data_IF_410030108648
#
_entry.id   IF_410030108648
#
_cell.length_a   1.000
_cell.length_b   1.000
_cell.length_c   1.000
_cell.angle_alpha   90.00
_cell.angle_beta   90.00
_cell.angle_gamma   90.00
#
_symmetry.space_group_name_H-M   'P 1'
#
loop_
_entity.id
_entity.type
_entity.pdbx_description
1 polymer ?
#
# COMPACT_ATOMS: atom_id res chain seq x y z
N UNK A 1 20.08 -41.89 -21.26
CA UNK A 1 20.15 -40.77 -21.50
C UNK A 1 18.95 -40.52 -20.80
N UNK A 2 18.98 -39.14 -19.99
CA UNK A 2 17.99 -38.70 -19.31
C UNK A 2 16.72 -38.31 -19.42
N UNK A 3 15.54 -38.90 -19.27
CA UNK A 3 14.07 -38.69 -20.08
C UNK A 3 13.33 -37.98 -19.12
N UNK A 4 13.98 -36.63 -19.04
CA UNK A 4 13.07 -35.27 -18.73
C UNK A 4 11.29 -35.84 -18.95
N UNK A 5 10.55 -36.06 -17.75
CA UNK A 5 9.63 -36.61 -17.49
C UNK A 5 8.35 -35.04 -17.97
N UNK A 6 7.83 -35.32 -19.05
CA UNK A 6 6.88 -33.97 -19.43
C UNK A 6 5.73 -34.07 -19.40
N UNK A 7 4.68 -35.49 -19.38
CA UNK A 7 3.73 -36.24 -18.96
C UNK A 7 2.52 -35.07 -18.05
N UNK A 8 2.78 -34.70 -16.86
CA UNK A 8 1.87 -32.99 -16.56
C UNK A 8 2.22 -31.71 -17.25
N UNK A 9 2.73 -31.80 -18.28
CA UNK A 9 2.93 -31.15 -18.75
C UNK A 9 2.41 -30.44 -20.50
N UNK A 10 1.59 -31.59 -20.67
CA UNK A 10 1.06 -31.99 -22.35
C UNK A 10 0.04 -31.09 -22.52
N UNK A 11 -0.86 -31.21 -21.31
CA UNK A 11 -2.21 -30.35 -21.93
C UNK A 11 -2.32 -29.17 -21.24
N UNK A 12 -3.51 -28.41 -21.11
CA UNK A 12 -3.59 -26.89 -20.65
C UNK A 12 -4.25 -27.98 -19.35
N UNK A 13 -5.28 -28.72 -19.40
CA UNK A 13 -6.47 -29.87 -18.40
C UNK A 13 -5.15 -29.91 -17.35
N UNK A 14 -4.36 -31.04 -17.61
CA UNK A 14 -3.00 -31.65 -16.83
C UNK A 14 -2.49 -30.85 -15.87
N UNK A 15 -2.10 -29.48 -16.85
CA UNK A 15 -1.14 -28.67 -16.46
C UNK A 15 -1.86 -27.91 -14.54
N UNK A 16 -3.28 -27.70 -14.94
CA UNK A 16 -4.47 -27.15 -13.76
C UNK A 16 -4.80 -28.06 -12.66
N UNK A 17 -4.79 -29.38 -13.28
CA UNK A 17 -4.92 -30.85 -12.49
C UNK A 17 -4.38 -30.83 -11.46
N UNK A 18 -2.74 -30.43 -12.09
CA UNK A 18 -1.30 -30.24 -11.01
C UNK A 18 -1.22 -29.46 -10.47
N UNK A 19 -1.54 -28.19 -10.80
CA UNK A 19 -1.15 -26.58 -9.96
C UNK A 19 -1.12 -26.73 -8.70
N UNK A 20 -0.02 -26.20 -8.12
CA UNK A 20 0.19 -26.23 -6.84
C UNK A 20 -0.37 -24.79 -6.40
N UNK A 21 -0.21 -24.00 -7.32
CA UNK A 21 -0.59 -22.41 -6.64
C UNK A 21 -1.73 -21.70 -7.71
N UNK A 22 -3.06 -21.24 -7.18
CA UNK A 22 -3.53 -20.73 -8.29
C UNK A 22 -3.90 -19.05 -7.55
N UNK A 23 -3.87 -17.84 -8.87
CA UNK A 23 -3.81 -16.78 -8.32
C UNK A 23 -5.21 -16.34 -8.33
N UNK A 24 -5.83 -15.92 -7.37
CA UNK A 24 -7.13 -15.07 -7.23
C UNK A 24 -7.32 -13.68 -6.97
N UNK A 25 -7.91 -12.87 -7.54
CA UNK A 25 -8.24 -11.71 -7.51
C UNK A 25 -8.50 -11.14 -5.65
N UNK A 26 -8.76 -12.52 -5.01
CA UNK A 26 -8.80 -11.91 -3.44
C UNK A 26 -7.21 -12.03 -3.00
N UNK A 27 -6.18 -12.27 -3.33
CA UNK A 27 -4.99 -12.44 -3.19
C UNK A 27 -4.24 -10.77 -2.96
N UNK A 28 -5.31 -9.78 -3.94
CA UNK A 28 -4.56 -8.77 -4.65
C UNK A 28 -4.88 -7.82 -2.98
N UNK A 29 -3.58 -6.76 -3.21
CA UNK A 29 -3.69 -5.87 -2.12
C UNK A 29 -3.55 -4.70 -2.91
N UNK A 30 -4.78 -3.58 -3.18
CA UNK A 30 -4.05 -2.58 -3.69
C UNK A 30 -3.38 -1.33 -3.36
N UNK A 31 -1.99 -0.93 -3.91
CA UNK A 31 -1.05 0.21 -3.13
C UNK A 31 -2.06 1.63 -3.07
N UNK A 32 -1.96 2.49 -2.19
CA UNK A 32 -2.97 4.11 -2.52
C UNK A 32 -1.68 4.21 -2.14
N UNK A 33 -2.06 5.63 -2.77
CA UNK A 33 -1.13 6.51 -2.12
C UNK A 33 -1.46 8.27 -1.53
N UNK A 34 -1.57 8.12 -0.61
CA UNK A 34 -2.43 9.72 -0.09
C UNK A 34 -1.72 10.68 -0.03
N UNK A 35 -1.76 12.28 -0.08
CA UNK A 35 -1.12 13.29 -0.50
C UNK A 35 -2.13 14.09 0.24
N UNK A 36 -1.81 14.96 0.98
CA UNK A 36 -2.56 16.38 1.38
C UNK A 36 -2.66 17.31 0.25
N UNK A 37 -3.61 18.37 0.22
CA UNK A 37 -4.41 19.06 -0.53
C UNK A 37 -5.68 18.65 -0.88
N UNK A 38 -6.16 19.09 -2.08
CA UNK A 38 -8.34 19.28 -2.40
C UNK A 38 -7.38 19.03 -3.96
N UNK A 39 -8.91 18.28 -4.69
CA UNK A 39 -8.69 17.77 -6.02
C UNK A 39 -7.25 17.45 -6.92
N UNK A 40 -6.72 16.42 -5.91
CA UNK A 40 -5.57 15.95 -6.73
C UNK A 40 -6.19 14.53 -7.47
N UNK A 41 -5.80 14.14 -8.36
CA UNK A 41 -5.41 12.73 -8.75
C UNK A 41 -4.27 13.15 -9.57
N UNK A 42 -3.10 12.53 -9.53
CA UNK A 42 -1.93 12.61 -10.06
C UNK A 42 -0.83 11.07 -10.27
N UNK A 43 -0.70 10.96 -11.75
CA UNK A 43 -0.08 9.52 -12.23
C UNK A 43 1.65 9.54 -11.66
N UNK A 44 2.14 8.57 -10.76
CA UNK A 44 3.03 8.63 -10.49
C UNK A 44 3.88 8.09 -11.47
N UNK A 45 5.29 9.13 -11.64
CA UNK A 45 6.15 8.83 -13.27
C UNK A 45 6.79 7.61 -13.19
N UNK A 46 7.37 7.41 -12.02
CA UNK A 46 7.64 5.98 -12.15
C UNK A 46 6.85 4.76 -11.70
N UNK A 47 5.59 4.84 -11.82
CA UNK A 47 4.48 3.64 -11.17
C UNK A 47 3.74 3.67 -12.53
N UNK A 48 3.49 3.87 -13.73
CA UNK A 48 2.56 3.98 -14.11
C UNK A 48 0.74 3.28 -13.88
N UNK A 49 -0.20 4.13 -14.12
CA UNK A 49 -1.36 3.48 -13.66
C UNK A 49 -1.42 3.34 -11.89
N UNK A 50 -0.54 3.82 -11.43
CA UNK A 50 -0.82 4.28 -10.07
C UNK A 50 -1.22 5.97 -9.80
N UNK A 51 -1.67 6.59 -8.55
CA UNK A 51 -1.73 7.67 -8.22
C UNK A 51 -1.18 8.19 -7.43
N UNK A 52 -1.36 9.49 -7.23
CA UNK A 52 -1.07 10.13 -6.15
C UNK A 52 -2.63 10.64 -6.06
N UNK A 53 -3.64 10.24 -4.59
CA UNK A 53 -4.39 11.01 -3.99
C UNK A 53 -4.89 12.00 -3.17
N UNK A 54 -5.64 12.94 -3.34
CA UNK A 54 -6.48 13.67 -2.17
C UNK A 54 -7.40 12.89 -1.53
N UNK A 55 -7.28 13.43 -0.36
CA UNK A 55 -8.61 12.71 0.22
C UNK A 55 -10.30 12.99 -0.25
N UNK A 56 -10.18 13.69 -0.69
CA UNK A 56 -12.16 13.76 -1.00
C UNK A 56 -11.91 13.24 -2.74
N UNK A 57 -10.84 12.59 -3.29
CA UNK A 57 -11.01 12.21 -4.06
C UNK A 57 -11.12 10.51 -4.20
N UNK A 58 -11.13 10.17 -3.12
CA UNK A 58 -10.44 8.56 -3.22
C UNK A 58 -12.24 8.08 -3.33
N UNK A 59 -13.20 8.95 -2.91
CA UNK A 59 -14.33 8.36 -4.01
C UNK A 59 -14.56 7.93 -5.29
N UNK A 60 -13.53 8.12 -6.06
CA UNK A 60 -12.99 7.89 -7.55
C UNK A 60 -12.34 6.24 -7.39
N UNK A 61 -11.71 5.97 -6.96
CA UNK A 61 -10.82 4.82 -6.43
C UNK A 61 -11.74 3.93 -5.97
N UNK A 62 -12.68 4.04 -4.86
CA UNK A 62 -13.39 3.29 -4.79
C UNK A 62 -14.46 2.81 -5.34
N UNK A 63 -15.11 3.55 -6.16
CA UNK A 63 -15.80 3.22 -7.16
C UNK A 63 -15.29 2.07 -8.30
N UNK A 64 -13.86 2.63 -8.93
CA UNK A 64 -13.14 1.71 -9.53
C UNK A 64 -12.85 0.20 -8.78
N UNK A 65 -12.49 0.35 -7.83
CA UNK A 65 -12.37 -0.97 -7.25
C UNK A 65 -13.67 -1.94 -6.68
N UNK A 66 -14.87 -0.94 -6.53
CA UNK A 66 -16.62 -1.56 -6.63
C UNK A 66 -16.23 -2.97 -8.35
N UNK A 67 -15.55 -2.28 -9.18
CA UNK A 67 -15.57 -2.71 -10.88
C UNK A 67 -14.84 -3.71 -10.47
N UNK A 68 -14.14 -3.72 -9.74
CA UNK A 68 -12.72 -5.14 -9.84
C UNK A 68 -13.20 -5.99 -8.34
N UNK A 69 -13.47 -7.35 -8.58
CA UNK A 69 -13.24 -7.91 -7.39
C UNK A 69 -12.00 -8.24 -6.37
N UNK A 70 -11.13 -6.93 -6.61
CA UNK A 70 -10.27 -6.38 -5.03
C UNK A 70 -10.81 -5.60 -4.33
N UNK A 71 -10.73 -6.21 -2.96
CA UNK A 71 -11.15 -5.68 -1.54
C UNK A 71 -10.16 -5.15 -0.59
N UNK A 72 -9.16 -5.11 -0.92
CA UNK A 72 -7.81 -5.37 0.12
C UNK A 72 -6.94 -3.90 -0.84
N UNK A 73 -6.79 -2.94 0.49
CA UNK A 73 -5.98 -1.57 0.03
C UNK A 73 -4.91 -1.65 0.88
N UNK A 74 -3.70 -1.25 0.75
CA UNK A 74 -2.72 -0.95 1.68
C UNK A 74 -2.15 0.76 1.55
N UNK A 75 -2.52 1.54 2.41
CA UNK A 75 -2.28 2.85 2.56
C UNK A 75 -0.99 3.23 2.72
N UNK A 76 -0.07 4.01 1.51
CA UNK A 76 1.28 5.20 2.23
C UNK A 76 0.87 6.45 2.05
N UNK A 77 1.23 6.57 3.04
CA UNK A 77 0.73 8.30 3.59
C UNK A 77 2.07 9.30 2.49
N UNK A 78 2.03 10.46 1.83
CA UNK A 78 3.07 11.08 1.45
C UNK A 78 2.60 12.71 2.15
N UNK A 79 2.93 12.76 3.38
CA UNK A 79 3.03 14.46 4.20
C UNK A 79 3.80 15.71 3.31
N UNK A 80 3.58 16.49 3.45
CA UNK A 80 4.11 17.55 2.76
C UNK A 80 5.30 17.93 3.85
N UNK A 81 5.17 17.96 5.22
CA UNK A 81 5.97 17.98 6.26
C UNK A 81 6.04 17.03 6.87
N UNK A 82 7.73 17.19 6.90
CA UNK A 82 8.39 15.98 7.21
C UNK A 82 9.58 16.49 8.48
N UNK A 83 9.66 15.87 9.70
CA UNK A 83 11.01 16.11 10.38
C UNK A 83 11.93 14.82 10.76
N UNK A 84 12.70 14.88 11.87
CA UNK A 84 13.71 13.96 12.19
C UNK A 84 12.82 12.89 13.14
N UNK A 85 11.91 14.17 13.84
CA UNK A 85 11.21 12.55 14.49
C UNK A 85 9.93 11.91 13.76
N UNK A 86 9.61 12.41 12.42
CA UNK A 86 8.14 11.75 11.70
C UNK A 86 6.73 12.16 12.52
N UNK A 87 6.61 13.19 13.16
CA UNK A 87 5.61 13.14 13.85
C UNK A 87 4.34 13.72 13.31
N UNK A 88 4.39 13.59 11.76
CA UNK A 88 2.73 13.84 11.05
C UNK A 88 2.54 12.05 10.80
N UNK A 89 3.53 10.78 11.70
CA UNK A 89 3.07 9.61 11.32
C UNK A 89 2.05 9.21 12.54
N UNK A 90 2.38 10.03 13.41
CA UNK A 90 0.98 9.91 15.12
C UNK A 90 0.30 10.92 15.22
N UNK A 91 0.01 11.81 14.16
CA UNK A 91 -0.86 12.92 14.07
C UNK A 91 -1.93 12.24 14.26
N UNK A 92 -3.09 12.81 14.33
CA UNK A 92 -4.65 12.33 14.97
C UNK A 92 -5.49 12.62 13.55
N UNK A 93 -4.70 14.05 12.74
CA UNK A 93 -5.31 14.70 12.17
C UNK A 93 -4.61 14.47 10.66
N UNK A 94 -3.32 13.49 10.78
CA UNK A 94 -2.16 12.98 9.79
C UNK A 94 -3.45 12.49 8.32
N UNK A 95 -2.46 12.46 6.92
CA UNK A 95 -3.20 12.52 5.84
C UNK A 95 -3.32 11.05 5.78
N UNK A 96 -3.11 9.92 6.60
CA UNK A 96 -3.14 8.12 6.54
C UNK A 96 -4.40 8.78 7.73
N UNK A 97 -4.67 8.88 8.27
CA UNK A 97 -6.04 9.04 9.33
C UNK A 97 -6.82 9.57 9.18
N UNK A 98 -6.95 10.53 8.16
CA UNK A 98 -8.24 11.52 7.39
C UNK A 98 -8.10 10.18 6.13
N UNK A 99 -7.45 9.40 5.60
CA UNK A 99 -7.72 8.71 4.79
C UNK A 99 -8.89 7.78 5.03
N UNK A 100 -8.20 7.28 6.15
CA UNK A 100 -8.88 5.90 6.44
C UNK A 100 -10.44 6.44 6.86
N UNK A 101 -10.69 7.36 8.13
CA UNK A 101 -11.88 8.07 7.97
C UNK A 101 -12.75 7.65 6.78
N UNK A 102 -12.46 8.51 5.58
CA UNK A 102 -13.14 8.62 4.44
C UNK A 102 -13.15 7.95 3.70
N UNK A 103 -12.54 6.34 3.55
CA UNK A 103 -12.68 5.06 3.24
C UNK A 103 -13.56 4.44 3.63
N UNK A 104 -13.22 4.27 5.18
CA UNK A 104 -14.82 3.66 6.34
C UNK A 104 -15.93 4.09 5.51
N UNK A 105 -15.89 5.60 5.32
CA UNK A 105 -17.48 6.30 5.20
C UNK A 105 -17.85 5.75 3.82
N UNK A 106 -16.75 6.02 2.78
CA UNK A 106 -17.22 5.02 1.52
C UNK A 106 -17.79 3.75 1.38
N UNK A 107 -16.85 2.98 1.94
CA UNK A 107 -16.96 1.35 1.69
C UNK A 107 -16.46 1.09 3.39
N UNK A 108 -17.83 0.41 4.20
CA UNK A 108 -17.34 -0.20 5.14
C UNK A 108 -16.79 -1.79 4.89
N UNK A 109 -17.02 -2.40 4.29
CA UNK A 109 -16.88 -3.77 3.77
C UNK A 109 -15.14 -4.19 3.48
N UNK A 110 -14.45 -2.59 2.98
CA UNK A 110 -12.99 -2.47 2.51
C UNK A 110 -12.06 -2.80 3.57
N UNK A 111 -11.21 -3.81 2.94
CA UNK A 111 -9.92 -4.23 3.63
C UNK A 111 -8.64 -3.19 3.75
N UNK A 112 -8.65 -2.45 4.99
CA UNK A 112 -7.57 -1.51 5.24
C UNK A 112 -6.57 -1.69 5.85
N UNK A 113 -5.14 -1.96 5.43
CA UNK A 113 -3.60 -2.08 6.20
C UNK A 113 -2.79 -0.75 5.75
N UNK A 114 -2.71 -0.13 7.03
CA UNK A 114 -1.73 0.61 6.62
C UNK A 114 0.07 0.13 7.02
N UNK A 115 0.94 0.74 6.24
CA UNK A 115 2.11 0.89 6.12
C UNK A 115 2.47 1.21 7.85
N UNK A 116 3.63 0.70 8.10
CA UNK A 116 3.95 1.16 9.43
C UNK A 116 5.21 1.64 9.33
N UNK A 117 5.83 2.50 8.64
CA UNK A 117 7.14 2.70 8.04
C UNK A 117 7.45 4.49 8.16
N UNK A 118 8.21 4.77 8.77
CA UNK A 118 8.76 6.17 9.52
C UNK A 118 9.18 6.96 8.30
N UNK A 119 9.96 6.50 7.55
CA UNK A 119 10.96 6.96 6.46
C UNK A 119 9.95 8.19 5.56
N UNK A 120 8.52 7.51 5.19
CA UNK A 120 7.91 8.72 4.70
C UNK A 120 8.02 9.99 5.13
N UNK A 121 7.95 9.79 6.88
CA UNK A 121 7.40 11.31 7.76
C UNK A 121 8.72 11.94 8.16
N UNK A 122 9.82 10.81 7.96
CA UNK A 122 11.12 11.80 8.25
C UNK A 122 11.82 12.81 7.47
N UNK A 123 12.59 13.18 7.30
CA UNK A 123 12.94 14.21 6.65
C UNK A 123 14.40 13.78 5.97
N UNK A 124 14.96 13.04 6.52
CA UNK A 124 15.97 12.23 6.27
C UNK A 124 15.94 10.43 5.81
N UNK A 125 14.50 9.98 5.53
CA UNK A 125 14.31 9.35 4.99
C UNK A 125 14.57 7.70 5.47
N UNK A 126 14.64 8.00 6.99
CA UNK A 126 14.95 6.77 7.58
C UNK A 126 13.90 6.33 8.50
N UNK A 127 13.70 5.38 9.07
CA UNK A 127 12.66 4.52 10.12
C UNK A 127 13.54 4.50 11.69
N UNK A 128 14.39 6.29 12.30
CA UNK A 128 14.77 6.49 13.78
C UNK A 128 15.10 7.61 13.61
N UNK A 129 15.72 8.01 14.47
CA UNK A 129 16.68 9.00 14.96
C UNK A 129 18.08 9.16 15.03
N UNK A 130 18.48 10.14 14.00
CA UNK A 130 19.82 10.02 13.46
C UNK A 130 20.68 10.35 14.79
N UNK A 131 21.55 9.59 14.89
CA UNK A 131 22.98 10.22 15.64
C UNK A 131 24.26 9.94 15.20
N UNK A 132 24.58 11.33 14.37
CA UNK A 132 25.52 11.07 13.45
C UNK A 132 25.47 10.09 12.36
N UNK A 133 26.28 9.17 12.57
CA UNK A 133 26.12 8.19 11.20
C UNK A 133 25.47 6.77 11.94
N UNK A 134 24.84 6.92 13.00
CA UNK A 134 23.98 5.44 13.27
C UNK A 134 22.46 6.42 13.52
N UNK A 135 21.76 4.86 13.29
CA UNK A 135 20.29 5.48 13.31
C UNK A 135 19.78 4.39 15.02
N UNK A 136 19.27 5.44 15.70
CA UNK A 136 18.53 4.55 16.74
C UNK A 136 16.95 4.43 15.87
N UNK A 137 16.76 2.99 16.05
CA UNK A 137 15.48 2.89 15.06
C UNK A 137 14.28 2.71 16.07
N UNK A 138 13.44 3.55 15.35
CA UNK A 138 12.14 3.65 16.47
C UNK A 138 11.34 2.67 16.18
N UNK A 139 11.49 1.18 15.12
CA UNK A 139 10.25 0.15 14.82
C UNK A 139 10.96 -0.54 16.14
N UNK A 140 12.34 -1.02 16.25
CA UNK A 140 12.31 -1.49 17.48
C UNK A 140 11.67 -1.34 18.80
N UNK A 141 12.08 -0.06 19.28
CA UNK A 141 10.91 0.73 20.53
C UNK A 141 9.88 0.78 20.14
N UNK A 142 8.86 0.55 19.09
CA UNK A 142 7.29 0.90 19.24
C UNK A 142 6.68 -0.63 19.78
N UNK A 143 5.50 -0.30 20.34
CA UNK A 143 5.14 -1.56 20.72
C UNK A 143 4.65 -1.93 19.51
N UNK A 144 4.40 -2.96 18.87
CA UNK A 144 3.69 -3.79 17.93
C UNK A 144 2.64 -4.22 18.48
#
# INVERSE_FOLDING_TARGET
>A
MFRRGRRLRDTVIIRDLVRENELSVKDFILPIFVVEGENIKREISSLKGNYHWSVDRLGELVKELKETAVRSVIIFGVPEHKDCKGTEAYNEDGIVQKAIRKLRELDDELYIITDVCMCEYTDHGHCGILHGKSIDCLLYTSPS
#
